data_IF_898573337547
#
_entry.id   IF_898573337547
#
_cell.length_a   1.000
_cell.length_b   1.000
_cell.length_c   1.000
_cell.angle_alpha   90.00
_cell.angle_beta   90.00
_cell.angle_gamma   90.00
#
_symmetry.space_group_name_H-M   'P 1'
#
loop_
_entity.id
_entity.type
_entity.pdbx_description
1 polymer ?
#
# COMPACT_ATOMS: atom_id res chain seq x y z
N UNK A 1 -28.78 -23.47 -55.97
CA UNK A 1 -27.53 -23.76 -54.90
C UNK A 1 -27.13 -22.16 -54.58
N UNK A 2 -27.39 -21.14 -55.70
CA UNK A 2 -27.00 -19.50 -54.91
C UNK A 2 -27.66 -19.20 -53.57
N UNK A 3 -29.24 -19.48 -53.55
CA UNK A 3 -29.71 -18.77 -52.65
C UNK A 3 -29.25 -18.84 -51.35
N UNK A 4 -29.06 -20.13 -51.15
CA UNK A 4 -28.53 -20.99 -49.74
C UNK A 4 -27.12 -20.02 -49.59
N UNK A 5 -26.45 -20.04 -50.56
CA UNK A 5 -25.06 -19.22 -50.34
C UNK A 5 -24.98 -17.66 -49.55
N UNK A 6 -26.04 -17.21 -50.14
CA UNK A 6 -26.19 -15.92 -50.15
C UNK A 6 -26.71 -15.58 -48.39
N UNK A 7 -27.94 -16.79 -47.95
CA UNK A 7 -28.05 -16.47 -46.62
C UNK A 7 -27.49 -17.12 -46.03
N UNK A 8 -26.64 -17.85 -46.13
CA UNK A 8 -25.56 -18.35 -45.31
C UNK A 8 -24.65 -17.53 -45.01
N UNK A 9 -23.99 -16.48 -46.14
CA UNK A 9 -23.30 -15.51 -45.82
C UNK A 9 -24.25 -13.67 -45.24
N UNK A 10 -25.04 -14.20 -45.24
CA UNK A 10 -25.84 -12.61 -44.57
C UNK A 10 -25.87 -13.12 -43.52
N UNK A 11 -26.14 -14.43 -42.78
CA UNK A 11 -26.04 -14.72 -41.52
C UNK A 11 -24.77 -14.62 -40.75
N UNK A 12 -23.86 -15.10 -41.42
CA UNK A 12 -22.23 -15.33 -40.78
C UNK A 12 -21.55 -13.35 -41.03
N UNK A 13 -22.25 -12.48 -41.43
CA UNK A 13 -22.09 -11.03 -41.87
C UNK A 13 -22.95 -10.46 -40.51
N UNK A 14 -24.25 -11.13 -40.42
CA UNK A 14 -24.87 -10.51 -39.05
C UNK A 14 -24.43 -11.03 -37.59
N UNK A 15 -24.11 -12.63 -37.61
CA UNK A 15 -23.22 -12.96 -36.84
C UNK A 15 -22.00 -11.90 -36.17
N UNK A 16 -21.22 -11.77 -37.14
CA UNK A 16 -19.99 -11.14 -37.00
C UNK A 16 -19.82 -9.33 -36.34
N UNK A 17 -21.24 -9.14 -36.93
CA UNK A 17 -21.58 -6.90 -36.61
C UNK A 17 -21.91 -7.52 -35.46
N UNK A 18 -22.97 -8.48 -34.80
CA UNK A 18 -23.53 -8.54 -33.34
C UNK A 18 -22.35 -8.81 -32.44
N UNK A 19 -21.22 -9.64 -33.00
CA UNK A 19 -20.27 -10.09 -32.03
C UNK A 19 -19.22 -9.00 -31.63
N UNK A 20 -18.69 -8.10 -32.80
CA UNK A 20 -18.12 -6.81 -33.06
C UNK A 20 -18.83 -6.04 -32.07
N UNK A 21 -20.64 -5.29 -31.96
CA UNK A 21 -20.82 -4.77 -30.86
C UNK A 21 -20.60 -5.11 -29.95
N UNK A 22 -21.14 -6.16 -29.86
CA UNK A 22 -21.40 -7.16 -28.19
C UNK A 22 -20.38 -7.10 -27.46
N UNK A 23 -19.05 -7.31 -28.52
CA UNK A 23 -17.55 -7.95 -27.60
C UNK A 23 -16.86 -7.11 -27.07
N UNK A 24 -17.18 -5.48 -26.98
CA UNK A 24 -16.45 -4.13 -25.94
C UNK A 24 -17.99 -4.07 -24.71
N UNK A 25 -18.61 -4.40 -24.64
CA UNK A 25 -19.74 -4.80 -23.50
C UNK A 25 -19.61 -6.18 -22.61
N UNK A 26 -19.14 -7.30 -23.13
CA UNK A 26 -18.96 -8.06 -22.50
C UNK A 26 -17.69 -8.32 -21.77
N UNK A 27 -16.87 -7.80 -22.60
CA UNK A 27 -15.51 -7.54 -22.73
C UNK A 27 -15.29 -5.95 -21.03
N UNK A 28 -16.10 -6.03 -19.70
CA UNK A 28 -16.02 -5.12 -18.89
C UNK A 28 -14.42 -5.28 -18.90
N UNK A 29 -13.67 -4.13 -19.54
CA UNK A 29 -12.28 -3.63 -19.07
C UNK A 29 -12.84 -3.02 -17.66
N UNK A 30 -12.65 -3.30 -16.07
CA UNK A 30 -12.49 -2.63 -15.05
C UNK A 30 -11.24 -1.59 -15.61
N UNK A 31 -11.89 -0.31 -15.62
CA UNK A 31 -11.22 0.88 -15.92
C UNK A 31 -10.30 0.91 -14.81
N UNK A 32 -9.00 1.24 -15.19
CA UNK A 32 -8.16 1.31 -13.94
C UNK A 32 -8.57 2.49 -13.72
N UNK A 33 -7.98 2.36 -12.21
CA UNK A 33 -8.27 3.57 -11.16
C UNK A 33 -7.54 4.95 -11.00
N UNK A 34 -7.89 5.90 -10.78
CA UNK A 34 -7.14 7.35 -10.91
C UNK A 34 -6.84 7.41 -9.80
N UNK A 35 -4.88 8.28 -10.10
CA UNK A 35 -4.37 8.19 -8.97
C UNK A 35 -5.14 9.00 -7.38
N UNK A 36 -6.35 9.44 -7.36
CA UNK A 36 -6.78 9.89 -6.28
C UNK A 36 -7.45 8.75 -5.40
N UNK A 37 -7.63 7.44 -5.60
CA UNK A 37 -7.64 6.62 -5.01
C UNK A 37 -6.61 6.46 -3.85
N UNK A 38 -5.37 6.68 -4.03
CA UNK A 38 -4.12 6.64 -3.48
C UNK A 38 -4.65 7.47 -1.82
N UNK A 39 -4.82 9.02 -2.35
CA UNK A 39 -5.35 9.44 -1.12
C UNK A 39 -6.49 9.18 -0.14
N UNK A 40 -7.30 8.26 -1.21
CA UNK A 40 -8.69 7.50 0.11
C UNK A 40 -8.17 6.34 0.23
N UNK A 41 -7.36 5.71 0.30
CA UNK A 41 -6.50 4.22 0.78
C UNK A 41 -6.14 5.23 1.99
N UNK A 42 -5.09 5.97 1.97
CA UNK A 42 -4.00 6.62 2.84
C UNK A 42 -5.09 7.15 3.69
N UNK A 43 -6.14 8.01 3.81
CA UNK A 43 -7.11 8.27 4.30
C UNK A 43 -7.80 7.32 5.44
N UNK A 44 -8.34 6.07 4.65
CA UNK A 44 -9.21 5.33 4.80
C UNK A 44 -7.95 4.78 6.20
N UNK A 45 -7.35 4.56 6.21
CA UNK A 45 -6.20 3.68 7.30
C UNK A 45 -5.53 4.55 8.13
N UNK A 46 -5.21 5.81 7.81
CA UNK A 46 -5.71 6.80 8.91
C UNK A 46 -6.75 7.28 9.59
N UNK A 47 -7.81 7.16 9.55
CA UNK A 47 -8.99 7.25 9.94
C UNK A 47 -9.87 6.06 10.54
N UNK A 48 -9.50 5.04 9.84
CA UNK A 48 -11.08 3.97 10.18
C UNK A 48 -10.05 2.85 10.22
N UNK A 49 -8.65 2.68 10.21
CA UNK A 49 -7.77 1.30 10.22
C UNK A 49 -8.05 0.49 9.18
N UNK A 50 -9.11 0.64 8.54
CA UNK A 50 -9.67 -0.28 7.27
C UNK A 50 -9.81 -0.14 5.83
N UNK A 51 -9.74 -0.52 4.71
CA UNK A 51 -9.91 -0.11 3.49
C UNK A 51 -10.65 -1.37 2.53
N UNK A 52 -11.92 -0.70 1.92
CA UNK A 52 -12.31 -1.77 0.89
C UNK A 52 -12.25 -1.33 -0.32
N UNK A 53 -12.19 -2.24 -1.69
CA UNK A 53 -12.35 -1.95 -2.66
C UNK A 53 -12.76 -3.05 -3.42
N UNK A 54 -13.11 -2.52 -5.21
CA UNK A 54 -13.34 -3.51 -5.93
C UNK A 54 -12.16 -3.80 -6.68
N UNK A 55 -10.95 -3.57 -6.91
CA UNK A 55 -9.86 -3.56 -6.89
C UNK A 55 -8.98 -4.77 -6.61
N UNK A 56 -7.60 -4.94 -7.42
CA UNK A 56 -6.90 -5.49 -6.69
C UNK A 56 -5.86 -5.34 -5.82
N UNK A 57 -5.68 -5.03 -4.74
CA UNK A 57 -4.56 -4.47 -3.91
C UNK A 57 -3.41 -5.64 -4.12
N UNK A 58 -1.86 -4.94 -4.62
CA UNK A 58 -1.32 -5.83 -3.93
C UNK A 58 -0.41 -5.21 -2.85
N UNK A 59 0.14 -6.32 -2.08
CA UNK A 59 0.62 -6.02 -0.67
C UNK A 59 1.73 -6.46 -0.45
N UNK A 60 2.81 -6.01 -0.30
CA UNK A 60 4.11 -6.69 0.11
C UNK A 60 5.02 -5.68 0.77
N UNK A 61 6.01 -6.25 1.44
CA UNK A 61 7.01 -5.54 2.57
C UNK A 61 8.17 -5.73 1.90
N UNK A 62 9.47 -4.59 1.89
CA UNK A 62 10.78 -4.97 2.33
C UNK A 62 11.52 -4.74 3.64
N UNK A 63 12.32 -5.62 3.59
CA UNK A 63 13.03 -5.03 5.01
C UNK A 63 14.04 -3.71 4.97
N UNK A 64 13.82 -3.12 5.71
CA UNK A 64 14.65 -1.87 6.23
C UNK A 64 15.28 -2.09 7.70
N UNK A 65 16.42 -1.09 7.53
CA UNK A 65 17.33 -0.82 9.24
C UNK A 65 16.56 0.25 10.16
N UNK A 66 16.05 0.38 10.97
CA UNK A 66 16.28 1.02 12.25
C UNK A 66 17.29 1.19 12.63
N UNK A 67 18.41 2.14 13.15
CA UNK A 67 19.52 2.34 13.86
C UNK A 67 19.13 3.00 14.89
N UNK A 68 19.36 2.64 15.97
CA UNK A 68 19.22 3.47 17.73
C UNK A 68 20.87 3.04 18.69
N UNK A 69 21.58 4.41 18.38
CA UNK A 69 22.63 4.05 18.54
C UNK A 69 23.80 3.10 17.89
N UNK A 70 24.29 1.85 18.65
CA UNK A 70 24.93 1.35 17.62
C UNK A 70 24.03 0.09 17.84
N UNK A 71 22.70 -0.26 18.06
CA UNK A 71 21.94 -1.40 17.89
C UNK A 71 21.13 -1.12 16.32
N UNK A 72 21.30 -2.12 15.59
CA UNK A 72 20.50 -2.28 14.56
C UNK A 72 18.89 -3.20 14.88
N UNK A 73 18.01 -2.59 14.08
CA UNK A 73 16.71 -3.10 14.55
C UNK A 73 16.12 -3.01 13.12
N UNK A 74 16.15 -4.68 12.81
CA UNK A 74 15.26 -5.10 10.79
C UNK A 74 13.84 -4.64 11.01
N UNK A 75 12.92 -3.69 10.99
CA UNK A 75 11.60 -3.47 10.16
C UNK A 75 11.41 -3.62 8.82
N UNK A 76 10.02 -3.60 8.49
CA UNK A 76 9.59 -3.89 6.90
C UNK A 76 8.97 -2.45 7.07
N UNK A 77 8.98 -2.42 5.55
CA UNK A 77 8.41 -1.21 4.64
C UNK A 77 7.18 -1.79 4.05
N UNK A 78 6.13 -1.49 4.22
CA UNK A 78 4.70 -2.17 3.45
C UNK A 78 4.36 -1.51 2.70
N UNK A 79 4.31 -1.70 1.56
CA UNK A 79 3.86 -0.97 0.27
C UNK A 79 2.20 -1.83 0.17
N UNK A 80 1.03 -1.11 -0.15
CA UNK A 80 -0.05 -1.09 -0.44
C UNK A 80 -0.05 -0.54 -1.66
N UNK A 81 0.34 -1.44 -3.31
CA UNK A 81 -0.64 -1.00 -4.23
C UNK A 81 -1.67 -1.29 -5.45
N UNK A 82 -2.14 -0.53 -6.27
CA UNK A 82 -2.81 -1.08 -7.39
C UNK A 82 -2.41 -0.36 -8.56
N UNK A 83 -2.87 -1.20 -9.51
CA UNK A 83 -2.55 -0.47 -11.13
C UNK A 83 -3.10 0.33 -11.43
N UNK A 84 -2.66 1.79 -11.95
CA UNK A 84 -3.20 2.93 -12.49
C UNK A 84 -2.68 3.02 -14.04
N UNK A 85 -3.77 3.94 -14.76
CA UNK A 85 -3.32 3.92 -16.22
C UNK A 85 -1.98 5.23 -15.75
N UNK A 86 -1.81 5.94 -15.15
CA UNK A 86 -0.61 7.17 -15.42
C UNK A 86 -0.60 7.82 -13.73
N UNK A 87 0.42 6.95 -13.10
CA UNK A 87 0.73 7.56 -11.85
C UNK A 87 1.79 8.84 -11.71
N UNK A 88 1.48 9.76 -11.09
CA UNK A 88 3.03 10.68 -10.87
C UNK A 88 3.97 9.95 -10.46
N UNK A 89 5.25 10.61 -10.87
CA UNK A 89 6.25 9.96 -9.60
C UNK A 89 6.26 10.22 -8.01
N UNK A 90 5.87 9.93 -7.27
CA UNK A 90 5.71 10.06 -5.73
C UNK A 90 6.37 9.39 -4.92
N UNK A 91 7.30 9.67 -4.27
CA UNK A 91 7.98 8.97 -2.81
C UNK A 91 8.05 9.78 -2.21
N UNK A 92 7.57 9.01 -1.31
CA UNK A 92 7.72 10.29 0.39
C UNK A 92 7.72 8.98 1.37
N UNK A 93 8.17 9.10 2.52
CA UNK A 93 8.55 8.69 3.72
C UNK A 93 8.61 9.40 5.29
N UNK A 94 7.40 10.32 5.21
CA UNK A 94 7.52 11.67 5.88
C UNK A 94 6.59 11.22 7.20
N UNK A 95 5.61 10.27 6.55
CA UNK A 95 4.28 10.05 7.72
C UNK A 95 4.41 8.05 8.29
N UNK A 96 3.63 7.95 9.06
CA UNK A 96 3.34 6.60 8.86
C UNK A 96 2.91 6.05 7.63
N UNK A 97 2.57 6.76 7.21
CA UNK A 97 1.50 6.09 5.87
C UNK A 97 1.77 6.96 4.36
N UNK A 98 2.21 7.26 3.91
CA UNK A 98 2.20 8.31 2.55
C UNK A 98 2.12 7.70 1.05
N UNK A 99 1.53 8.91 0.51
CA UNK A 99 1.01 8.21 -1.20
C UNK A 99 2.16 8.09 -1.58
N UNK A 100 2.67 7.03 -2.74
CA UNK A 100 3.64 6.48 -3.38
C UNK A 100 2.44 6.13 -4.94
N UNK A 101 3.70 6.48 -6.21
CA UNK A 101 3.34 6.71 -7.29
C UNK A 101 4.51 6.01 -8.29
N UNK A 102 4.57 5.67 -9.15
CA UNK A 102 5.82 5.21 -10.37
C UNK A 102 4.92 4.78 -11.42
N UNK A 103 4.24 5.75 -12.12
CA UNK A 103 4.15 5.90 -13.21
C UNK A 103 2.47 4.70 -13.71
N UNK A 104 2.84 3.71 -13.19
CA UNK A 104 1.86 2.58 -13.03
C UNK A 104 1.30 1.77 -12.20
N UNK A 105 1.70 1.78 -10.90
CA UNK A 105 1.01 0.99 -9.91
C UNK A 105 1.12 2.73 -8.93
N UNK A 106 0.02 2.83 -8.23
CA UNK A 106 -0.32 3.94 -7.59
C UNK A 106 -0.69 3.32 -5.80
N UNK A 107 -0.33 3.81 -5.07
CA UNK A 107 -1.17 3.58 -3.34
C UNK A 107 -0.24 3.96 -2.04
N UNK A 108 -0.10 3.47 -1.94
CA UNK A 108 0.71 3.76 -0.13
C UNK A 108 1.84 3.08 0.20
N UNK A 109 2.64 3.66 0.97
CA UNK A 109 3.83 3.14 1.53
C UNK A 109 4.25 3.51 2.78
N UNK A 110 4.27 2.95 3.83
CA UNK A 110 4.56 2.65 5.27
C UNK A 110 5.56 3.14 5.29
N UNK A 111 6.39 4.05 6.36
CA UNK A 111 7.34 4.47 6.99
C UNK A 111 7.68 4.23 8.37
N UNK A 112 8.25 4.95 9.36
CA UNK A 112 8.34 4.84 10.71
C UNK A 112 7.04 6.48 10.94
N UNK A 113 6.74 5.89 12.48
CA UNK A 113 6.19 7.10 13.05
C UNK A 113 6.83 6.89 14.48
N UNK A 114 7.41 8.19 15.32
CA UNK A 114 7.89 8.39 16.58
C UNK A 114 7.30 9.39 17.16
N UNK A 115 6.45 8.39 18.06
CA UNK A 115 6.22 9.15 19.09
C UNK A 115 6.75 9.86 20.87
N UNK A 116 7.19 10.72 21.03
CA UNK A 116 7.63 11.07 22.12
C UNK A 116 6.98 11.39 23.50
N UNK A 117 6.73 11.25 24.76
CA UNK A 117 5.93 11.58 25.65
C UNK A 117 6.67 11.92 26.92
N UNK A 118 8.48 12.22 26.67
CA UNK A 118 8.98 12.06 27.34
C UNK A 118 9.77 11.25 28.75
N UNK A 119 8.74 10.28 28.34
CA UNK A 119 9.51 8.93 29.40
C UNK A 119 9.49 7.58 28.56
N UNK A 120 8.32 7.31 27.45
CA UNK A 120 8.44 6.90 26.46
C UNK A 120 8.64 7.00 24.84
N UNK A 121 9.60 7.03 24.28
CA UNK A 121 9.58 7.00 22.69
C UNK A 121 8.88 5.48 22.01
N UNK A 122 8.11 5.76 21.38
CA UNK A 122 6.97 4.68 20.74
C UNK A 122 7.85 5.19 18.98
N UNK A 123 8.07 3.87 18.96
CA UNK A 123 8.10 4.04 16.96
C UNK A 123 7.54 2.76 16.53
N UNK A 124 6.51 3.03 15.60
CA UNK A 124 5.45 2.22 15.15
C UNK A 124 6.18 1.87 13.40
N UNK A 125 5.97 0.66 13.18
CA UNK A 125 6.32 0.67 11.63
C UNK A 125 4.99 -0.53 11.33
N UNK A 126 4.51 -0.69 9.87
CA UNK A 126 3.86 -1.49 9.25
C UNK A 126 4.33 -2.93 9.08
N UNK A 127 3.89 -3.95 9.42
CA UNK A 127 4.09 -5.17 8.99
C UNK A 127 2.84 -6.02 7.74
N UNK A 128 3.24 -6.70 6.92
CA UNK A 128 2.48 -6.97 5.75
C UNK A 128 3.21 -8.50 5.37
N UNK A 129 2.13 -9.12 5.23
CA UNK A 129 2.86 -10.43 4.31
C UNK A 129 2.38 -10.38 3.02
N UNK A 130 3.47 -11.23 2.01
CA UNK A 130 2.74 -10.18 0.60
C UNK A 130 1.70 -11.54 0.02
N UNK A 131 0.69 -10.91 -0.04
CA UNK A 131 -0.79 -11.07 -0.41
C UNK A 131 -1.30 -10.16 -1.78
N UNK A 132 -2.28 -10.41 -2.37
CA UNK A 132 -3.26 -9.61 -3.36
C UNK A 132 -4.80 -10.12 -2.59
N UNK A 133 -5.45 -8.88 -2.11
CA UNK A 133 -6.78 -8.70 -1.52
C UNK A 133 -7.55 -7.60 -2.14
N UNK A 134 -8.51 -7.90 -1.63
CA UNK A 134 -9.99 -6.67 -1.74
C UNK A 134 -9.81 -5.28 -0.67
N UNK A 135 -9.44 -6.02 0.30
CA UNK A 135 -9.87 -5.97 1.67
C UNK A 135 -8.61 -5.41 2.27
N UNK A 136 -8.36 -4.61 2.97
CA UNK A 136 -7.33 -4.63 4.18
C UNK A 136 -7.42 -4.01 5.30
N UNK A 137 -7.17 -4.28 6.66
CA UNK A 137 -7.34 -3.75 8.18
C UNK A 137 -6.55 -3.63 8.43
N UNK A 138 -5.81 -2.97 10.03
CA UNK A 138 -5.08 -2.65 10.40
C UNK A 138 -4.87 -3.66 12.07
N UNK A 139 -3.94 -4.21 12.92
CA UNK A 139 -4.68 -4.66 13.71
C UNK A 139 -4.52 -3.49 14.77
N UNK A 140 -5.64 -3.39 15.74
CA UNK A 140 -6.30 -2.12 16.79
C UNK A 140 -4.92 -1.95 17.31
N UNK A 141 -4.14 -2.61 18.02
CA UNK A 141 -2.89 -2.42 19.33
C UNK A 141 -1.83 -2.91 18.24
N UNK A 142 -0.67 -1.74 17.89
CA UNK A 142 0.31 -2.81 17.29
C UNK A 142 1.39 -3.09 18.14
N UNK A 143 1.96 -4.53 18.23
CA UNK A 143 2.55 -5.59 19.05
C UNK A 143 3.85 -4.53 19.35
N UNK A 144 4.52 -4.88 20.83
CA UNK A 144 5.51 -4.17 21.26
C UNK A 144 6.93 -5.82 20.92
N UNK A 145 7.27 -5.16 19.58
CA UNK A 145 8.88 -5.98 19.50
C UNK A 145 9.47 -6.10 20.06
N UNK A 146 10.00 -5.27 20.62
CA UNK A 146 11.48 -4.38 21.26
C UNK A 146 11.21 -3.35 21.89
N UNK A 147 12.09 -3.63 23.27
CA UNK A 147 12.19 -2.67 24.17
C UNK A 147 13.63 -2.06 24.48
N UNK A 148 13.84 -1.22 24.55
CA UNK A 148 15.26 -0.93 24.89
C UNK A 148 15.58 0.48 25.64
N UNK A 149 16.27 0.74 26.71
CA UNK A 149 16.46 1.77 27.91
C UNK A 149 17.74 2.46 26.94
N UNK A 150 17.58 3.63 26.91
CA UNK A 150 18.55 4.63 26.48
C UNK A 150 19.17 6.00 27.05
N UNK A 151 20.20 6.34 27.63
CA UNK A 151 20.18 7.82 28.36
C UNK A 151 21.09 8.28 26.93
N UNK A 152 20.37 9.61 26.34
CA UNK A 152 20.88 10.24 24.73
C UNK A 152 21.35 9.33 23.87
N UNK A 153 20.38 9.25 23.06
CA UNK A 153 20.67 8.77 21.95
C UNK A 153 20.14 9.29 20.70
N UNK A 154 20.21 8.71 19.47
CA UNK A 154 20.41 8.87 17.85
C UNK A 154 19.61 7.91 17.19
N UNK A 155 18.09 8.13 16.63
CA UNK A 155 17.58 7.44 16.30
C UNK A 155 17.65 7.67 14.45
N UNK A 156 18.26 6.55 13.75
CA UNK A 156 18.24 7.01 12.41
C UNK A 156 17.69 6.07 11.86
N UNK A 157 16.89 6.34 10.43
CA UNK A 157 15.81 6.04 9.46
C UNK A 157 15.92 6.43 8.65
N UNK A 158 16.38 5.38 7.64
CA UNK A 158 17.39 5.87 5.88
C UNK A 158 17.72 7.31 6.22
N UNK A 159 17.66 8.98 5.45
CA UNK A 159 18.11 10.26 5.62
C UNK A 159 17.76 11.01 6.63
N UNK A 160 16.82 10.14 7.62
CA UNK A 160 16.66 11.32 8.91
C UNK A 160 17.41 10.95 10.43
N UNK A 161 17.21 11.55 10.98
CA UNK A 161 17.61 11.35 12.61
C UNK A 161 16.96 12.38 13.77
N UNK A 162 17.02 11.62 14.36
CA UNK A 162 16.17 11.84 15.59
C UNK A 162 16.93 11.70 16.85
N UNK A 163 17.00 13.02 17.88
CA UNK A 163 18.10 13.10 18.87
C UNK A 163 17.13 13.26 20.19
N UNK A 164 17.33 12.37 21.15
CA UNK A 164 17.02 12.26 22.27
C UNK A 164 18.29 12.66 23.68
N UNK A 165 17.30 13.56 24.32
CA UNK A 165 18.01 13.80 25.48
C UNK A 165 17.40 13.24 26.76
N UNK A 166 18.43 12.90 27.93
CA UNK A 166 18.27 12.18 28.71
C UNK A 166 18.04 10.81 28.36
N UNK A 167 17.20 10.52 30.00
CA UNK A 167 16.57 9.29 29.54
C UNK A 167 15.28 8.56 28.99
N UNK A 168 15.20 7.74 28.11
CA UNK A 168 14.09 7.35 27.37
C UNK A 168 13.83 5.79 27.75
N UNK A 169 12.50 5.42 27.47
CA UNK A 169 12.53 3.88 26.95
C UNK A 169 12.07 3.92 25.75
N UNK A 170 12.38 3.26 24.48
CA UNK A 170 12.41 3.27 23.40
C UNK A 170 11.51 2.05 23.26
N UNK A 171 10.14 2.17 22.54
CA UNK A 171 9.14 0.80 22.56
C UNK A 171 9.09 0.51 20.99
N UNK A 172 9.69 0.23 19.90
CA UNK A 172 9.49 -0.49 19.10
C UNK A 172 8.13 -1.57 18.62
N UNK A 173 6.88 -1.04 18.25
CA UNK A 173 5.54 -1.72 18.12
C UNK A 173 5.51 -1.79 16.36
N UNK A 174 5.07 -2.87 16.15
CA UNK A 174 4.70 -3.59 14.93
C UNK A 174 3.07 -3.45 14.81
N UNK A 175 2.76 -2.77 14.11
CA UNK A 175 1.16 -3.05 13.79
C UNK A 175 1.29 -3.85 12.26
N UNK A 176 0.53 -4.68 12.57
CA UNK A 176 -0.17 -5.98 11.60
C UNK A 176 -1.26 -5.76 10.58
N UNK A 177 -0.50 -5.71 9.07
CA UNK A 177 -1.71 -5.10 8.10
C UNK A 177 -2.39 -6.40 7.78
N UNK A 178 -3.50 -7.25 7.50
CA UNK A 178 -3.99 -8.18 7.48
C UNK A 178 -4.82 -7.75 6.09
N UNK A 179 -4.88 -8.49 5.02
CA UNK A 179 -5.64 -8.89 4.09
C UNK A 179 -6.44 -9.76 3.81
#
# INVERSE_FOLDING_TARGET
MNQFIIIFLAIVVASLIVLTLVMPHITYYQSLPDFSLAYQLERSLKENGEFHTNLVLYVYSTPALLKINDIDVEIRITYIVFRVKNSPMVSNLNELYNVWGNQTHAGIVSAIEIKDNGYILTIKYINSTNIKTYKISLADTGKIVKKIAIRNGVIRFRDKAYRINGYRIIEIREIKLNG
#
